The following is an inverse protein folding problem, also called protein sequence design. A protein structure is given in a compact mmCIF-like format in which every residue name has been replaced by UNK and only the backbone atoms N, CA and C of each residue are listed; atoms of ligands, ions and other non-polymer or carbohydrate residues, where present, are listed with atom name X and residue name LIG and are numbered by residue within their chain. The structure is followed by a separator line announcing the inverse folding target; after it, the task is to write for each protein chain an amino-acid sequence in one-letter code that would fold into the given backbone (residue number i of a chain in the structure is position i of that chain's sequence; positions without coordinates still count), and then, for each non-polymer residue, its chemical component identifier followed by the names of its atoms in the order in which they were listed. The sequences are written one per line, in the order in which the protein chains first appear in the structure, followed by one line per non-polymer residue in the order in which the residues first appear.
data_IF_945055775149
#
_entry.id   IF_945055775149
#
_cell.length_a   1.000
_cell.length_b   1.000
_cell.length_c   1.000
_cell.angle_alpha   90.00
_cell.angle_beta   90.00
_cell.angle_gamma   90.00
#
_symmetry.space_group_name_H-M   'P 1'
#
loop_
_entity.id
_entity.type
_entity.pdbx_description
1 polymer ?
#
# COMPACT_ATOMS: atom_id res chain seq x y z
N UNK A 1 -32.40 -13.04 41.79
CA UNK A 1 -32.62 -12.08 41.66
C UNK A 1 -31.29 -11.45 40.89
N UNK A 2 -30.55 -11.16 41.60
CA UNK A 2 -29.03 -11.09 41.34
C UNK A 2 -27.87 -11.50 40.00
N UNK A 3 -28.16 -12.69 39.52
CA UNK A 3 -27.90 -13.20 38.57
C UNK A 3 -28.51 -12.13 37.29
N UNK A 4 -29.93 -12.45 36.96
CA UNK A 4 -31.09 -11.88 35.96
C UNK A 4 -30.51 -10.25 35.79
N UNK A 5 -29.97 -9.55 36.93
CA UNK A 5 -29.84 -7.67 36.70
C UNK A 5 -28.83 -7.96 35.49
N UNK A 6 -27.44 -8.54 36.22
CA UNK A 6 -26.32 -8.50 35.59
C UNK A 6 -26.12 -8.66 34.33
N UNK A 7 -26.64 -9.95 33.99
CA UNK A 7 -27.13 -9.93 31.99
C UNK A 7 -27.96 -9.35 31.62
N UNK A 8 -29.16 -8.11 32.03
CA UNK A 8 -29.75 -7.77 31.13
C UNK A 8 -28.83 -6.09 31.43
N UNK A 9 -27.81 -5.55 31.78
CA UNK A 9 -27.27 -4.86 31.82
C UNK A 9 -25.94 -5.16 31.21
N UNK A 10 -25.36 -6.74 30.97
CA UNK A 10 -24.55 -6.84 29.96
C UNK A 10 -24.74 -6.83 28.39
N UNK A 11 -26.07 -7.27 28.25
CA UNK A 11 -27.21 -7.61 26.95
C UNK A 11 -27.25 -5.99 26.49
N UNK A 12 -27.60 -4.79 26.85
CA UNK A 12 -27.79 -3.92 26.89
C UNK A 12 -26.68 -2.72 26.44
N UNK A 13 -25.64 -3.19 26.83
CA UNK A 13 -24.05 -2.21 26.61
C UNK A 13 -23.69 -2.91 25.04
N UNK A 14 -24.10 -4.29 24.81
CA UNK A 14 -23.35 -5.25 23.67
C UNK A 14 -24.31 -5.17 22.32
N UNK A 15 -25.44 -4.87 22.43
CA UNK A 15 -26.50 -4.68 21.48
C UNK A 15 -27.30 -3.71 21.69
N UNK A 16 -27.81 -2.42 20.48
CA UNK A 16 -28.12 -1.44 20.50
C UNK A 16 -29.92 -1.50 20.40
N UNK A 17 -30.33 -2.72 19.92
CA UNK A 17 -31.79 -2.56 19.52
C UNK A 17 -32.60 -3.48 20.64
N UNK A 18 -33.67 -2.74 21.40
CA UNK A 18 -34.34 -3.29 22.53
C UNK A 18 -34.25 -3.21 24.11
N UNK A 19 -34.10 -1.44 24.26
CA UNK A 19 -34.53 -1.10 25.50
C UNK A 19 -34.94 0.21 25.54
N UNK A 20 -36.69 -0.04 25.40
CA UNK A 20 -37.56 1.05 25.99
C UNK A 20 -38.55 0.41 26.68
N UNK A 21 -38.92 1.59 27.90
CA UNK A 21 -39.83 1.11 28.69
C UNK A 21 -40.10 0.46 30.01
N UNK A 22 -40.10 0.58 30.88
CA UNK A 22 -40.96 0.88 31.89
C UNK A 22 -40.15 1.81 33.28
N UNK A 23 -41.18 2.99 33.77
CA UNK A 23 -41.87 3.70 35.02
C UNK A 23 -40.55 3.93 36.04
N UNK A 24 -40.25 5.42 35.89
CA UNK A 24 -39.95 6.42 36.84
C UNK A 24 -41.50 6.16 38.25
N UNK A 25 -41.28 6.00 39.39
CA UNK A 25 -42.10 6.70 40.04
C UNK A 25 -41.23 6.11 41.53
N UNK A 26 -40.43 6.72 42.33
CA UNK A 26 -40.76 7.21 43.94
C UNK A 26 -39.47 7.05 44.14
N UNK A 27 -39.35 8.76 44.60
CA UNK A 27 -38.80 9.37 45.43
C UNK A 27 -37.64 9.19 46.65
N UNK A 28 -36.82 9.85 46.43
CA UNK A 28 -35.65 10.40 47.68
C UNK A 28 -35.96 9.44 49.03
N UNK A 29 -34.26 9.37 48.56
CA UNK A 29 -33.87 9.95 50.69
C UNK A 29 -32.66 9.13 50.19
N UNK A 30 -31.51 9.69 50.58
CA UNK A 30 -29.96 9.12 51.10
C UNK A 30 -30.22 9.74 52.83
N UNK A 31 -29.54 9.41 53.86
CA UNK A 31 -27.99 8.47 53.17
C UNK A 31 -27.35 7.63 54.47
N UNK A 32 -25.75 6.98 53.94
CA UNK A 32 -25.18 6.22 55.44
C UNK A 32 -25.30 4.96 55.42
N UNK A 33 -24.69 4.54 54.89
CA UNK A 33 -22.73 3.46 55.09
C UNK A 33 -22.44 3.27 54.18
N UNK A 34 -21.24 3.36 55.21
CA UNK A 34 -19.71 3.34 54.46
C UNK A 34 -19.57 1.57 53.89
N UNK A 35 -19.76 1.11 52.57
CA UNK A 35 -18.47 0.30 52.15
C UNK A 35 -17.61 0.84 51.11
N UNK A 36 -16.47 0.80 51.51
CA UNK A 36 -15.29 0.95 50.87
C UNK A 36 -15.17 -0.11 49.94
N UNK A 37 -15.53 -0.01 48.78
CA UNK A 37 -14.92 -1.18 47.64
C UNK A 37 -13.20 -0.69 47.52
N UNK A 38 -12.98 -2.08 47.50
CA UNK A 38 -11.77 -2.16 47.32
C UNK A 38 -10.94 -1.71 45.35
N UNK A 39 -10.22 -1.03 45.56
CA UNK A 39 -9.81 -0.32 44.29
C UNK A 39 -9.42 -1.58 43.95
N UNK A 40 -10.14 -2.31 42.88
CA UNK A 40 -10.04 -3.51 42.03
C UNK A 40 -10.08 -3.23 40.51
N UNK A 41 -9.37 -2.03 40.13
CA UNK A 41 -10.43 -0.99 39.09
C UNK A 41 -9.57 -1.48 37.50
N UNK A 42 -8.05 -1.76 37.70
CA UNK A 42 -7.39 -1.94 36.52
C UNK A 42 -6.55 -2.84 36.22
N UNK A 43 -5.82 -3.71 37.42
CA UNK A 43 -4.70 -4.40 37.42
C UNK A 43 -5.54 -6.28 37.03
N UNK A 44 -7.11 -6.14 37.52
CA UNK A 44 -7.48 -7.96 37.16
C UNK A 44 -8.29 -7.71 35.86
N UNK A 45 -8.63 -6.73 35.08
CA UNK A 45 -8.61 -5.92 34.06
C UNK A 45 -7.87 -6.54 33.11
N UNK A 46 -6.50 -6.14 33.15
CA UNK A 46 -5.13 -6.34 32.44
C UNK A 46 -5.07 -7.48 32.21
N UNK A 47 -5.30 -9.04 33.96
CA UNK A 47 -4.44 -9.81 33.63
C UNK A 47 -5.83 -10.62 32.81
N UNK A 48 -7.05 -10.12 33.29
CA UNK A 48 -8.16 -10.93 32.39
C UNK A 48 -8.18 -10.92 30.85
N UNK A 49 -7.70 -9.54 30.55
CA UNK A 49 -7.00 -9.23 28.83
C UNK A 49 -6.27 -9.67 28.32
N UNK A 50 -5.09 -10.14 29.49
CA UNK A 50 -3.72 -11.01 29.05
C UNK A 50 -3.73 -12.57 29.30
N UNK A 51 -5.12 -12.70 30.03
CA UNK A 51 -5.13 -14.52 30.00
C UNK A 51 -6.14 -14.47 28.42
N UNK A 52 -7.56 -14.00 28.36
CA UNK A 52 -8.09 -13.42 27.51
C UNK A 52 -7.31 -14.00 26.22
N UNK A 53 -6.17 -12.99 25.92
CA UNK A 53 -4.99 -12.90 25.25
C UNK A 53 -4.29 -14.04 25.11
N UNK A 54 -4.10 -14.78 25.71
CA UNK A 54 -3.39 -15.83 26.04
C UNK A 54 -4.09 -17.23 25.21
N UNK A 55 -5.85 -17.41 25.22
CA UNK A 55 -6.62 -18.38 24.88
C UNK A 55 -6.93 -17.82 23.22
N UNK A 56 -7.05 -16.47 22.72
CA UNK A 56 -7.41 -15.86 22.06
C UNK A 56 -6.38 -15.34 21.45
N UNK A 57 -6.61 -15.04 19.47
CA UNK A 57 -5.70 -14.32 19.14
C UNK A 57 -5.83 -12.53 19.22
N UNK A 58 -5.11 -12.19 20.46
CA UNK A 58 -4.83 -11.13 20.75
C UNK A 58 -3.54 -10.45 19.66
N UNK A 59 -3.46 -9.35 18.96
CA UNK A 59 -2.74 -8.56 18.44
C UNK A 59 -2.50 -7.29 18.51
N UNK A 60 -1.60 -6.99 18.98
CA UNK A 60 -1.36 -5.38 19.01
C UNK A 60 -2.11 -4.33 18.42
N UNK A 61 -2.15 -4.41 17.15
CA UNK A 61 -3.43 -4.10 15.72
C UNK A 61 -4.59 -4.30 15.54
N UNK A 62 -4.76 -5.18 16.75
CA UNK A 62 -6.43 -5.62 16.60
C UNK A 62 -6.81 -7.29 15.71
N UNK A 63 -6.08 -7.17 15.15
CA UNK A 63 -5.79 -8.16 13.60
C UNK A 63 -4.75 -8.55 13.59
N UNK A 64 -3.91 -9.94 14.31
CA UNK A 64 -3.42 -10.83 13.63
C UNK A 64 -3.13 -10.72 12.27
N UNK A 65 -3.51 -10.76 11.24
CA UNK A 65 -2.98 -10.56 10.19
C UNK A 65 -2.39 -9.39 9.60
N UNK A 66 -2.33 -8.34 10.59
CA UNK A 66 -1.24 -6.81 10.43
C UNK A 66 0.14 -7.35 11.29
N UNK A 67 0.73 -6.92 10.91
CA UNK A 67 2.16 -6.99 11.17
C UNK A 67 3.15 -5.35 11.37
N UNK A 68 2.97 -4.92 10.45
CA UNK A 68 3.74 -3.17 10.57
C UNK A 68 4.76 -3.17 10.67
N UNK A 69 5.85 -4.45 9.99
CA UNK A 69 7.25 -4.29 10.40
C UNK A 69 7.67 -2.98 9.51
N UNK A 70 7.88 -1.99 9.77
CA UNK A 70 8.18 -0.72 9.00
C UNK A 70 10.09 -0.82 9.15
N UNK A 71 10.55 -1.35 10.00
CA UNK A 71 12.24 -1.84 10.45
C UNK A 71 12.62 -2.63 9.25
N UNK A 72 11.86 -3.60 8.94
CA UNK A 72 11.82 -4.80 7.84
C UNK A 72 12.00 -4.00 6.69
N UNK A 73 11.06 -2.99 6.20
CA UNK A 73 10.35 -2.29 5.25
C UNK A 73 11.84 -1.37 4.64
N UNK A 74 12.34 -0.65 5.88
CA UNK A 74 13.66 0.37 5.28
C UNK A 74 14.59 -0.49 5.06
N UNK A 75 14.52 -1.89 5.86
CA UNK A 75 15.76 -2.59 5.30
C UNK A 75 15.68 -3.26 4.03
N UNK A 76 14.48 -3.42 3.86
CA UNK A 76 14.29 -4.42 2.09
C UNK A 76 14.49 -3.23 1.18
N UNK A 77 13.92 -2.07 1.16
CA UNK A 77 14.08 -1.07 0.56
C UNK A 77 15.96 -0.48 0.82
N UNK A 78 16.27 -0.10 1.19
CA UNK A 78 17.85 0.00 1.12
C UNK A 78 18.42 -0.87 0.59
N UNK A 79 18.68 -2.63 1.25
CA UNK A 79 19.84 -3.15 0.72
C UNK A 79 18.67 -3.97 -0.77
N UNK A 80 17.95 -3.99 -1.06
CA UNK A 80 17.26 -4.76 -2.41
C UNK A 80 16.45 -3.71 -3.22
N UNK A 81 16.27 -2.39 -3.28
CA UNK A 81 15.80 -1.87 -4.89
C UNK A 81 17.17 -0.80 -5.03
N UNK A 82 17.54 -1.28 -5.95
CA UNK A 82 18.65 -0.80 -6.65
C UNK A 82 18.20 0.56 -7.69
N UNK A 83 19.10 1.69 -7.27
CA UNK A 83 18.45 2.88 -8.37
C UNK A 83 17.53 3.80 -8.42
N UNK A 84 17.00 3.58 -6.79
CA UNK A 84 15.56 4.71 -6.99
C UNK A 84 15.30 4.61 -5.29
N UNK A 85 16.85 5.83 -5.08
CA UNK A 85 16.76 7.07 -4.03
C UNK A 85 15.55 7.31 -3.89
N UNK A 86 14.62 8.05 -4.48
CA UNK A 86 13.66 8.81 -4.43
C UNK A 86 12.03 7.81 -3.45
N UNK A 87 12.41 6.60 -4.58
CA UNK A 87 10.98 5.80 -4.54
C UNK A 87 11.19 4.98 -2.91
N UNK A 88 12.60 5.13 -2.38
CA UNK A 88 12.86 4.46 -1.39
C UNK A 88 12.61 5.38 -0.04
N UNK A 89 12.80 6.87 -0.29
CA UNK A 89 12.27 7.91 0.31
C UNK A 89 10.98 7.97 0.94
N UNK A 90 10.46 8.32 -0.32
CA UNK A 90 8.71 8.75 0.13
C UNK A 90 7.84 7.33 0.28
N UNK A 91 8.30 6.39 -0.30
CA UNK A 91 7.71 5.23 0.15
C UNK A 91 7.75 5.16 1.75
N UNK A 92 9.69 4.90 2.13
CA UNK A 92 9.30 4.41 3.29
C UNK A 92 8.28 5.61 4.73
N UNK A 93 8.80 7.39 3.95
CA UNK A 93 8.18 8.50 5.13
C UNK A 93 6.77 8.14 4.86
N UNK A 94 6.25 8.01 4.09
CA UNK A 94 4.62 8.40 3.81
C UNK A 94 3.81 6.62 4.47
N UNK A 95 4.57 5.88 4.24
CA UNK A 95 4.23 4.28 4.85
C UNK A 95 4.27 4.76 6.50
N UNK A 96 5.31 5.06 7.17
CA UNK A 96 5.81 4.98 8.44
C UNK A 96 5.10 6.17 8.85
N UNK A 97 5.13 7.62 8.31
CA UNK A 97 4.02 8.78 8.91
C UNK A 97 2.30 8.11 8.80
N UNK A 98 2.01 7.58 7.97
CA UNK A 98 0.55 7.20 7.79
C UNK A 98 0.19 6.19 9.20
N UNK A 99 1.17 5.17 9.06
CA UNK A 99 0.84 4.33 10.41
C UNK A 99 1.56 4.79 11.84
N UNK A 100 2.08 5.43 11.94
CA UNK A 100 2.23 6.26 13.15
C UNK A 100 1.22 6.97 13.48
N UNK A 101 0.05 7.86 12.39
CA UNK A 101 -0.91 8.88 12.67
C UNK A 101 -1.88 7.79 13.31
N UNK A 102 -2.39 8.25 14.98
CA UNK A 102 -3.39 7.40 15.39
C UNK A 102 -4.66 7.53 14.56
N UNK A 103 -5.22 8.41 13.99
CA UNK A 103 -5.99 8.71 13.50
C UNK A 103 -6.08 9.71 12.31
N UNK A 104 -5.81 8.98 10.94
CA UNK A 104 -5.54 9.12 9.28
C UNK A 104 -7.16 9.97 9.15
N UNK A 105 -6.60 11.46 8.25
CA UNK A 105 -8.16 11.96 7.62
C UNK A 105 -8.52 11.42 6.96
N UNK A 106 -7.73 10.71 6.20
CA UNK A 106 -8.28 10.18 4.96
C UNK A 106 -7.13 8.43 4.94
N UNK A 107 -7.32 7.86 3.40
CA UNK A 107 -6.68 6.55 3.15
C UNK A 107 -5.23 7.09 2.56
N UNK A 108 -4.30 6.39 2.65
CA UNK A 108 -2.74 6.59 2.18
C UNK A 108 -2.96 6.41 0.59
N UNK A 109 -2.96 7.32 -0.29
CA UNK A 109 -2.89 6.88 -1.62
C UNK A 109 -1.37 7.31 -2.49
N UNK A 110 -0.76 6.42 -2.99
CA UNK A 110 0.50 6.16 -3.35
C UNK A 110 0.11 5.82 -4.84
N UNK A 111 0.88 6.68 -5.63
CA UNK A 111 0.95 6.80 -7.23
C UNK A 111 2.03 6.31 -7.54
N UNK A 112 2.72 5.26 -8.00
CA UNK A 112 3.97 4.76 -8.57
C UNK A 112 4.19 4.94 -10.42
N UNK A 113 5.23 5.35 -10.62
CA UNK A 113 5.44 6.00 -12.37
C UNK A 113 6.59 5.60 -12.95
N UNK A 114 7.09 5.30 -13.51
CA UNK A 114 8.22 4.61 -14.48
C UNK A 114 7.85 3.35 -15.28
N UNK A 115 9.40 3.56 -16.18
CA UNK A 115 9.55 2.64 -16.86
C UNK A 115 9.10 0.96 -16.42
N UNK A 116 8.55 0.13 -17.50
CA UNK A 116 8.56 -1.33 -17.11
C UNK A 116 10.09 -1.63 -16.49
N UNK A 117 9.78 -2.97 -15.09
CA UNK A 117 11.32 -3.26 -14.72
C UNK A 117 11.87 -2.63 -13.73
N UNK A 118 11.50 -1.40 -13.58
CA UNK A 118 12.39 -0.42 -12.69
C UNK A 118 12.37 -0.22 -11.14
N UNK A 119 11.21 -1.73 -10.87
CA UNK A 119 10.84 -2.02 -9.42
C UNK A 119 9.21 -1.63 -8.53
N UNK A 120 8.52 -0.91 -9.51
CA UNK A 120 7.38 -0.84 -9.06
C UNK A 120 6.31 -2.24 -8.20
N UNK A 121 6.24 -3.13 -9.06
CA UNK A 121 5.56 -4.14 -8.43
C UNK A 121 6.61 -4.90 -7.29
N UNK A 122 8.15 -4.56 -7.72
CA UNK A 122 8.79 -5.12 -6.55
C UNK A 122 8.55 -4.57 -4.91
N UNK A 123 8.52 -3.23 -5.01
CA UNK A 123 8.01 -2.56 -3.73
C UNK A 123 7.20 -2.46 -3.33
N UNK A 124 5.38 -2.50 -4.19
CA UNK A 124 4.55 -3.29 -3.83
C UNK A 124 4.47 -4.55 -2.80
N UNK A 125 4.99 -5.11 -3.48
CA UNK A 125 5.28 -6.92 -2.54
C UNK A 125 6.04 -6.52 -1.50
N UNK A 126 7.00 -5.77 -1.35
CA UNK A 126 7.56 -5.51 0.22
C UNK A 126 6.71 -4.86 0.44
N UNK A 127 5.78 -3.83 0.35
CA UNK A 127 5.04 -3.07 0.98
C UNK A 127 3.93 -3.90 1.39
N UNK A 128 3.49 -5.10 1.06
CA UNK A 128 2.75 -6.35 1.20
C UNK A 128 3.05 -6.78 2.11
N UNK A 129 4.43 -7.22 2.03
CA UNK A 129 4.88 -8.91 2.99
C UNK A 129 5.43 -8.12 4.20
N UNK A 130 5.60 -7.05 4.49
CA UNK A 130 6.09 -5.96 5.54
C UNK A 130 4.62 -5.46 6.71
N UNK A 131 3.85 -5.49 5.62
CA UNK A 131 2.83 -4.62 6.40
C UNK A 131 1.83 -5.93 6.92
N UNK A 132 1.95 -7.02 6.10
CA UNK A 132 0.35 -8.22 6.71
C UNK A 132 1.40 -10.07 6.65
N UNK A 133 1.56 -10.44 7.69
CA UNK A 133 1.84 -11.25 7.86
C UNK A 133 2.13 -12.57 6.35
N UNK A 134 0.93 -12.73 5.73
CA UNK A 134 0.95 -13.80 4.39
C UNK A 134 1.39 -12.90 3.28
N UNK A 135 1.74 -11.50 3.39
CA UNK A 135 1.71 -10.55 2.35
C UNK A 135 0.91 -10.57 1.45
N UNK A 136 0.74 -10.86 -0.13
CA UNK A 136 -0.34 -10.49 -1.19
C UNK A 136 -0.89 -11.50 -0.89
N UNK A 137 -0.84 -12.82 -0.29
CA UNK A 137 -2.03 -13.55 0.14
C UNK A 137 -2.70 -13.39 1.39
N UNK A 138 -2.69 -12.16 1.80
CA UNK A 138 -3.56 -12.29 3.12
C UNK A 138 -4.92 -11.59 2.74
N UNK A 139 -5.49 -11.64 3.13
CA UNK A 139 -7.27 -11.41 3.24
C UNK A 139 -7.47 -10.12 3.21
N UNK A 140 -6.59 -9.19 3.61
CA UNK A 140 -6.61 -7.36 3.52
C UNK A 140 -5.77 -6.99 2.68
N UNK A 141 -5.00 -7.94 1.93
CA UNK A 141 -4.88 -7.23 0.79
C UNK A 141 -5.06 -7.94 -1.01
N UNK A 142 -6.12 -6.99 -1.46
CA UNK A 142 -6.32 -7.35 -2.91
C UNK A 142 -5.84 -6.20 -3.91
N UNK A 143 -5.29 -7.10 -5.12
CA UNK A 143 -4.59 -6.81 -6.01
C UNK A 143 -5.63 -7.15 -7.49
N UNK A 144 -5.53 -5.48 -8.41
CA UNK A 144 -6.63 -5.92 -9.29
C UNK A 144 -5.38 -5.11 -10.13
N UNK A 145 -5.28 -6.04 -11.23
CA UNK A 145 -4.46 -6.13 -12.38
C UNK A 145 -5.72 -5.65 -13.70
N UNK A 146 -5.59 -4.30 -14.19
CA UNK A 146 -6.61 -3.99 -14.91
C UNK A 146 -7.02 -4.84 -16.07
N UNK A 147 -5.84 -5.25 -16.97
CA UNK A 147 -6.66 -6.20 -18.16
C UNK A 147 -7.00 -7.41 -18.02
N UNK A 148 -6.53 -7.89 -16.46
CA UNK A 148 -6.42 -9.34 -16.03
C UNK A 148 -8.08 -9.31 -15.90
N UNK A 149 -8.67 -8.56 -14.87
CA UNK A 149 -9.58 -8.38 -14.16
C UNK A 149 -11.16 -7.45 -14.86
N UNK A 150 -10.82 -6.55 -15.68
CA UNK A 150 -11.41 -5.24 -16.60
C UNK A 150 -11.13 -5.65 -17.91
N UNK A 151 -10.80 -6.34 -18.58
CA UNK A 151 -10.31 -6.75 -19.86
C UNK A 151 -11.57 -6.11 -21.37
N UNK A 152 -13.03 -5.50 -20.99
CA UNK A 152 -13.54 -5.15 -21.98
C UNK A 152 -14.55 -4.26 -21.62
N UNK A 153 -14.89 -3.68 -22.05
CA UNK A 153 -15.80 -2.11 -21.98
C UNK A 153 -16.99 -2.18 -21.93
N UNK A 154 -17.41 -3.35 -22.58
CA UNK A 154 -19.22 -3.87 -22.52
C UNK A 154 -19.49 -4.44 -20.90
N UNK A 155 -18.50 -4.56 -20.03
CA UNK A 155 -19.10 -5.25 -18.90
C UNK A 155 -18.63 -3.78 -17.72
N UNK A 156 -18.83 -2.77 -17.95
CA UNK A 156 -18.28 -1.57 -17.23
C UNK A 156 -19.11 -1.46 -15.71
N UNK A 157 -20.15 -1.74 -16.19
CA UNK A 157 -21.15 -1.62 -14.95
C UNK A 157 -21.42 -2.66 -14.27
N UNK A 158 -21.18 -3.59 -14.53
CA UNK A 158 -20.92 -4.81 -13.98
C UNK A 158 -19.58 -5.19 -13.17
N UNK A 159 -18.43 -4.27 -13.62
CA UNK A 159 -17.21 -4.00 -13.18
C UNK A 159 -17.11 -3.33 -11.91
N UNK A 160 -17.89 -2.01 -12.23
CA UNK A 160 -17.87 -1.16 -11.06
C UNK A 160 -18.72 -1.80 -9.48
N UNK A 161 -19.74 -2.29 -10.11
CA UNK A 161 -20.64 -2.85 -9.24
C UNK A 161 -19.81 -4.13 -8.40
N UNK A 162 -19.14 -4.92 -8.53
CA UNK A 162 -18.33 -6.23 -8.41
C UNK A 162 -17.16 -5.43 -7.89
N UNK A 163 -16.38 -4.18 -8.44
CA UNK A 163 -15.22 -3.66 -7.82
C UNK A 163 -16.09 -3.02 -6.22
N UNK A 164 -16.68 -2.54 -6.74
CA UNK A 164 -17.34 -1.55 -5.23
C UNK A 164 -17.55 -2.94 -3.95
N UNK A 165 -18.05 -3.53 -4.41
CA UNK A 165 -18.54 -4.71 -3.74
C UNK A 165 -17.35 -5.60 -3.08
N UNK A 166 -16.24 -5.48 -3.69
CA UNK A 166 -14.98 -5.98 -3.13
C UNK A 166 -14.73 -5.49 -2.34
N UNK A 167 -13.84 -4.05 -2.41
CA UNK A 167 -13.54 -2.78 -1.62
C UNK A 167 -14.80 -2.63 -0.09
N UNK A 168 -16.01 -2.64 -0.37
CA UNK A 168 -16.36 -2.69 0.70
C UNK A 168 -16.77 -3.95 1.72
N UNK A 169 -16.71 -5.12 1.21
CA UNK A 169 -16.40 -6.24 2.02
C UNK A 169 -14.75 -6.60 2.51
N UNK A 170 -13.81 -6.48 1.77
CA UNK A 170 -12.77 -5.98 2.53
C UNK A 170 -12.68 -4.63 3.60
N UNK A 171 -12.90 -3.95 3.40
CA UNK A 171 -12.72 -2.52 4.87
C UNK A 171 -14.02 -3.33 5.53
N UNK A 172 -15.05 -4.01 5.54
CA UNK A 172 -15.57 -4.84 6.78
C UNK A 172 -14.78 -5.94 7.51
N UNK A 173 -14.30 -6.55 6.57
CA UNK A 173 -13.04 -7.50 7.48
C UNK A 173 -11.83 -6.76 7.98
N UNK A 174 -11.34 -6.14 7.30
CA UNK A 174 -9.87 -5.60 7.67
C UNK A 174 -10.14 -3.63 8.21
N UNK A 175 -9.25 -3.97 9.30
CA UNK A 175 -8.84 -2.43 9.49
C UNK A 175 -7.83 -1.96 8.92
N UNK A 176 -7.23 -2.71 8.21
CA UNK A 176 -6.04 -1.80 7.01
C UNK A 176 -6.06 -2.69 5.83
N UNK A 177 -6.98 -2.68 5.59
CA UNK A 177 -6.82 -3.31 3.99
C UNK A 177 -5.90 -2.63 2.49
N UNK A 178 -5.05 -3.27 2.29
CA UNK A 178 -4.27 -2.71 1.36
C UNK A 178 -4.74 -3.26 -0.14
N UNK A 179 -5.32 -1.76 -1.16
CA UNK A 179 -5.31 -2.35 -2.55
C UNK A 179 -4.18 -1.52 -3.78
N UNK A 180 -3.95 -2.72 -4.27
CA UNK A 180 -3.23 -2.49 -5.42
C UNK A 180 -3.97 -2.94 -6.52
N UNK A 181 -3.15 -1.86 -7.38
CA UNK A 181 -4.16 -1.18 -9.00
C UNK A 181 -2.99 -1.38 -9.73
N UNK A 182 -2.45 -2.73 -10.50
CA UNK A 182 -1.22 -2.66 -11.39
C UNK A 182 -2.31 -1.98 -12.70
N UNK A 183 -1.56 -2.17 -13.43
CA UNK A 183 -1.51 -1.17 -15.20
C UNK A 183 -2.52 -0.19 -14.68
N UNK A 184 -2.43 0.53 -14.20
CA UNK A 184 -3.52 1.47 -13.56
C UNK A 184 -4.16 2.55 -14.87
N UNK A 185 -2.74 3.06 -15.51
CA UNK A 185 -2.62 3.64 -17.15
C UNK A 185 -3.72 3.21 -17.57
N UNK A 186 -3.97 1.60 -17.37
CA UNK A 186 -5.42 0.90 -18.22
C UNK A 186 -6.47 0.56 -17.29
N UNK A 187 -6.55 1.25 -16.37
CA UNK A 187 -8.16 1.31 -15.83
C UNK A 187 -8.73 2.67 -16.28
N UNK A 188 -9.99 2.11 -16.51
CA UNK A 188 -10.88 2.93 -16.96
C UNK A 188 -11.29 4.12 -16.19
N UNK A 189 -11.59 5.35 -16.11
CA UNK A 189 -11.94 6.51 -15.26
C UNK A 189 -13.09 6.03 -14.46
N UNK A 190 -14.45 5.80 -15.47
CA UNK A 190 -15.42 5.38 -14.47
C UNK A 190 -15.51 3.88 -13.62
N UNK A 191 -14.31 3.13 -13.39
CA UNK A 191 -13.94 2.55 -12.55
C UNK A 191 -12.87 2.84 -11.25
N UNK A 192 -12.07 4.02 -11.42
CA UNK A 192 -11.35 5.16 -10.59
C UNK A 192 -12.66 5.76 -9.78
N UNK A 193 -13.87 6.43 -10.86
CA UNK A 193 -14.90 7.01 -9.84
C UNK A 193 -15.97 6.23 -8.99
N UNK A 194 -15.94 4.91 -9.43
CA UNK A 194 -16.34 4.05 -8.67
C UNK A 194 -15.65 3.45 -7.35
N UNK A 195 -14.20 4.23 -6.92
CA UNK A 195 -13.57 3.70 -5.67
C UNK A 195 -13.43 4.95 -5.29
N UNK A 196 -13.34 5.95 -5.79
CA UNK A 196 -12.99 7.96 -5.37
C UNK A 196 -13.44 7.69 -4.05
N UNK A 197 -14.65 7.31 -3.72
CA UNK A 197 -15.55 7.83 -2.59
C UNK A 197 -14.97 6.77 -0.97
N UNK A 198 -14.02 5.71 -1.05
CA UNK A 198 -12.50 4.66 -0.44
C UNK A 198 -11.76 5.67 -0.49
N UNK A 199 -11.44 6.88 -0.88
CA UNK A 199 -10.02 7.46 -1.09
C UNK A 199 -10.25 8.92 -0.68
N UNK A 200 -11.86 9.02 -0.31
CA UNK A 200 -11.62 11.04 0.11
C UNK A 200 -11.71 10.67 1.28
N UNK A 201 -11.61 11.92 2.01
CA UNK A 201 -12.15 12.43 3.23
C UNK A 201 -13.27 12.57 3.44
N UNK A 202 -13.95 11.75 4.48
CA UNK A 202 -15.66 11.95 4.87
C UNK A 202 -15.41 12.66 6.29
N UNK A 203 -16.09 13.70 5.59
CA UNK A 203 -16.07 15.20 7.21
C UNK A 203 -17.66 14.14 7.81
N UNK A 204 -18.57 13.13 7.91
CA UNK A 204 -19.44 12.92 8.05
C UNK A 204 -19.32 11.81 9.38
N UNK A 205 -19.89 12.35 10.39
CA UNK A 205 -19.76 11.20 11.77
C UNK A 205 -20.60 9.65 11.41
N UNK A 206 -19.81 9.05 11.88
CA UNK A 206 -20.33 7.12 11.79
C UNK A 206 -19.56 6.27 10.84
N UNK A 207 -18.24 6.71 10.52
CA UNK A 207 -17.29 5.65 9.63
C UNK A 207 -16.26 6.15 9.82
N UNK A 208 -15.90 5.41 11.40
CA UNK A 208 -14.47 5.91 12.00
C UNK A 208 -13.87 4.50 11.35
N UNK A 209 -14.09 3.58 10.78
CA UNK A 209 -12.82 2.41 10.21
C UNK A 209 -12.58 2.34 9.16
N UNK A 210 -13.06 3.18 7.86
CA UNK A 210 -12.52 3.24 6.68
C UNK A 210 -11.39 3.64 6.53
N UNK A 211 -10.88 4.49 7.80
CA UNK A 211 -9.71 5.77 7.50
C UNK A 211 -8.03 5.01 7.49
N UNK A 212 -7.88 3.68 7.73
CA UNK A 212 -6.63 3.31 7.86
C UNK A 212 -6.43 2.28 6.19
N UNK A 213 -7.08 2.74 5.17
CA UNK A 213 -7.08 1.79 4.09
C UNK A 213 -5.86 2.22 3.42
N UNK A 214 -4.97 1.43 2.28
CA UNK A 214 -4.12 1.97 2.00
C UNK A 214 -4.14 1.65 0.29
N UNK A 215 -3.56 2.64 -0.57
CA UNK A 215 -4.24 2.59 -2.00
C UNK A 215 -2.72 2.92 -2.85
N UNK A 216 -2.44 1.76 -3.70
CA UNK A 216 -0.65 1.44 -4.22
C UNK A 216 -1.60 1.58 -5.80
N UNK A 217 -1.76 2.86 -6.97
CA UNK A 217 -1.72 2.37 -8.11
C UNK A 217 -0.27 2.72 -8.38
N UNK A 218 -0.12 1.61 -9.61
CA UNK A 218 1.17 0.94 -10.66
C UNK A 218 1.00 1.33 -11.72
N UNK A 219 2.00 2.31 -12.45
CA UNK A 219 2.00 2.73 -13.75
C UNK A 219 3.15 2.94 -14.32
N UNK A 220 2.68 2.82 -15.81
CA UNK A 220 3.93 2.69 -16.65
C UNK A 220 4.02 4.38 -17.19
N UNK A 221 2.96 5.41 -17.17
CA UNK A 221 2.51 6.23 -17.23
C UNK A 221 3.37 7.22 -16.83
N UNK A 222 4.02 7.96 -17.39
CA UNK A 222 4.83 9.33 -16.96
C UNK A 222 6.42 8.51 -17.13
N UNK A 223 6.74 7.05 -17.96
CA UNK A 223 7.77 6.64 -17.51
C UNK A 223 9.11 7.40 -18.69
N UNK A 224 8.37 7.86 -19.48
CA UNK A 224 9.28 8.70 -21.21
C UNK A 224 9.83 9.55 -20.14
N UNK A 225 9.30 11.12 -19.87
CA UNK A 225 9.33 12.10 -18.83
C UNK A 225 10.66 11.89 -18.03
N UNK A 226 10.38 11.12 -17.09
CA UNK A 226 11.47 10.52 -16.29
C UNK A 226 12.98 10.06 -16.84
N UNK A 227 12.80 9.60 -17.47
CA UNK A 227 14.06 8.65 -18.31
C UNK A 227 14.27 9.87 -19.00
N UNK A 228 13.80 10.75 -19.90
CA UNK A 228 14.18 12.21 -20.56
C UNK A 228 14.69 12.92 -19.45
N UNK A 229 13.85 13.41 -18.33
CA UNK A 229 15.19 13.98 -16.87
C UNK A 229 16.19 13.16 -17.02
N UNK A 230 16.19 12.15 -16.80
CA UNK A 230 17.36 11.22 -15.86
C UNK A 230 18.53 11.37 -16.86
N UNK A 231 17.83 11.05 -18.08
CA UNK A 231 19.03 11.33 -19.36
C UNK A 231 19.78 12.93 -19.89
N UNK A 232 19.12 13.73 -19.65
CA UNK A 232 19.54 15.21 -19.21
C UNK A 232 20.42 15.21 -18.42
N UNK A 233 20.47 14.87 -17.17
CA UNK A 233 21.46 15.00 -16.23
C UNK A 233 22.63 14.72 -16.57
N UNK A 234 22.09 13.01 -16.85
CA UNK A 234 23.74 12.03 -17.50
C UNK A 234 24.66 12.83 -18.44
N UNK A 235 23.87 13.63 -19.19
CA UNK A 235 24.63 13.99 -20.42
C UNK A 235 24.98 16.13 -19.75
N UNK A 236 24.36 16.45 -18.76
CA UNK A 236 25.12 17.61 -18.27
C UNK A 236 26.34 16.63 -16.82
N UNK A 237 26.46 15.39 -17.05
CA UNK A 237 27.58 14.53 -16.01
C UNK A 237 27.11 15.43 -15.08
N UNK A 238 25.81 15.42 -14.36
CA UNK A 238 25.59 15.67 -13.05
C UNK A 238 25.16 14.23 -12.72
N UNK A 239 25.13 14.03 -11.27
CA UNK A 239 24.98 12.22 -10.61
C UNK A 239 23.63 12.37 -10.67
N UNK A 240 23.01 10.78 -10.51
CA UNK A 240 21.60 10.48 -10.78
C UNK A 240 20.80 11.09 -9.59
N UNK A 241 21.77 10.88 -8.14
CA UNK A 241 20.97 11.46 -7.02
C UNK A 241 20.85 13.25 -6.59
N UNK A 242 21.39 13.50 -7.62
CA UNK A 242 21.12 14.95 -8.07
C UNK A 242 19.63 15.41 -8.54
N UNK A 243 18.78 14.48 -9.14
CA UNK A 243 17.67 14.40 -9.43
C UNK A 243 16.49 14.52 -8.30
N UNK A 244 15.74 15.61 -8.19
CA UNK A 244 14.89 16.21 -6.80
C UNK A 244 13.57 15.70 -7.40
N UNK A 245 13.04 14.98 -6.17
CA UNK A 245 11.54 14.37 -6.45
C UNK A 245 10.62 15.90 -6.89
N UNK A 246 10.89 17.29 -6.48
CA UNK A 246 9.59 17.83 -7.06
C UNK A 246 9.69 18.42 -8.46
N UNK A 247 11.28 18.25 -9.08
CA UNK A 247 11.17 18.28 -11.06
C UNK A 247 10.53 17.22 -11.07
N UNK A 248 10.62 16.11 -10.58
CA UNK A 248 10.04 14.89 -11.57
C UNK A 248 8.61 15.22 -11.57
N UNK A 249 7.95 15.48 -9.91
CA UNK A 249 6.64 15.49 -9.36
C UNK A 249 5.69 16.49 -10.22
N UNK A 250 6.34 17.62 -10.70
CA UNK A 250 6.13 18.55 -11.64
C UNK A 250 5.95 18.56 -13.02
N UNK A 251 7.05 17.86 -13.42
CA UNK A 251 7.00 16.99 -14.51
C UNK A 251 5.77 16.06 -14.66
N UNK A 252 5.94 15.22 -14.45
CA UNK A 252 4.68 14.30 -14.56
C UNK A 252 3.03 14.59 -14.23
N UNK A 253 2.99 15.82 -13.28
CA UNK A 253 1.55 16.04 -13.01
C UNK A 253 1.20 17.12 -14.31
N UNK A 254 2.03 17.74 -14.60
CA UNK A 254 1.86 18.42 -16.39
C UNK A 254 1.67 17.04 -17.44
N UNK A 255 2.42 16.44 -17.20
CA UNK A 255 1.70 15.40 -18.23
C UNK A 255 0.40 14.44 -18.46
N UNK A 256 0.41 14.17 -17.00
CA UNK A 256 -1.08 13.72 -16.20
C UNK A 256 -2.14 14.21 -16.45
N UNK A 257 -1.80 15.66 -16.68
CA UNK A 257 -3.03 16.44 -16.61
C UNK A 257 -3.34 16.49 -18.31
N UNK A 258 -2.57 16.43 -19.36
CA UNK A 258 -2.85 16.54 -21.12
C UNK A 258 -3.89 15.58 -21.21
N UNK A 259 -4.98 15.99 -22.32
CA UNK A 259 -6.11 15.37 -22.33
C UNK A 259 -5.81 14.32 -23.25
N UNK A 260 -4.54 13.38 -23.20
CA UNK A 260 -4.80 12.20 -24.13
C UNK A 260 -5.88 11.67 -24.26
N UNK A 261 -6.46 10.95 -25.36
CA UNK A 261 -8.07 10.56 -25.78
C UNK A 261 -7.94 8.97 -25.19
N UNK A 262 -7.30 8.50 -24.29
CA UNK A 262 -7.44 7.31 -23.32
C UNK A 262 -6.90 6.82 -22.28
N UNK A 263 -6.44 8.51 -21.82
CA UNK A 263 -6.06 8.57 -20.23
C UNK A 263 -7.00 9.70 -19.43
N UNK A 264 -8.17 9.20 -19.61
CA UNK A 264 -9.03 9.91 -18.88
C UNK A 264 -8.96 9.57 -17.27
N UNK A 265 -8.43 8.25 -16.87
CA UNK A 265 -8.51 7.90 -15.85
C UNK A 265 -7.47 8.85 -14.54
N UNK A 266 -6.05 8.79 -14.95
CA UNK A 266 -5.45 9.73 -14.02
C UNK A 266 -5.51 11.09 -14.16
N UNK A 267 -6.06 11.85 -15.10
CA UNK A 267 -6.32 13.06 -15.29
C UNK A 267 -7.54 13.37 -14.06
N UNK A 268 -8.51 12.25 -13.88
CA UNK A 268 -9.40 12.67 -13.05
C UNK A 268 -9.27 12.36 -11.64
N UNK A 269 -8.37 11.48 -11.30
CA UNK A 269 -7.23 11.20 -9.99
C UNK A 269 -6.58 11.98 -8.96
N UNK A 270 -5.70 13.03 -10.10
CA UNK A 270 -4.89 13.97 -9.77
C UNK A 270 -5.73 15.47 -9.40
N UNK A 271 -6.59 15.71 -10.72
CA UNK A 271 -7.63 16.80 -10.44
C UNK A 271 -8.02 17.08 -9.37
N UNK A 272 -8.55 15.99 -8.46
CA UNK A 272 -9.31 15.82 -7.41
C UNK A 272 -8.46 15.81 -6.14
N UNK A 273 -7.44 15.79 -6.06
CA UNK A 273 -6.04 15.60 -5.25
C UNK A 273 -6.05 14.52 -4.28
N UNK A 274 -6.61 13.34 -4.62
CA UNK A 274 -6.74 12.38 -3.67
C UNK A 274 -5.36 11.56 -4.12
N UNK A 275 -4.72 11.68 -4.89
CA UNK A 275 -2.78 11.03 -4.43
C UNK A 275 -2.13 11.84 -3.87
N UNK A 276 -2.00 11.32 -2.55
CA UNK A 276 -0.77 11.97 -1.50
C UNK A 276 0.44 12.18 -2.29
N UNK A 277 0.95 10.88 -2.78
CA UNK A 277 2.70 10.58 -3.24
C UNK A 277 2.23 10.38 -4.88
N UNK A 278 2.97 11.44 -5.70
CA UNK A 278 3.88 10.66 -6.37
C UNK A 278 5.08 10.40 -6.44
N UNK A 279 5.15 8.73 -6.78
CA UNK A 279 6.66 8.17 -6.61
C UNK A 279 7.09 7.74 -7.88
N UNK A 280 7.93 8.44 -8.19
CA UNK A 280 8.74 8.56 -9.69
C UNK A 280 9.83 6.94 -9.44
N UNK A 281 9.96 6.05 -10.38
CA UNK A 281 10.73 5.34 -10.59
C UNK A 281 11.77 5.53 -11.69
N UNK A 282 13.15 5.64 -11.64
CA UNK A 282 14.21 6.28 -12.60
C UNK A 282 14.46 4.89 -13.60
N UNK A 283 14.97 4.98 -14.57
CA UNK A 283 15.43 3.94 -15.40
C UNK A 283 16.60 3.46 -15.08
N UNK A 284 16.89 1.70 -15.26
CA UNK A 284 17.82 1.31 -14.42
C UNK A 284 18.86 1.60 -15.14
N UNK A 285 20.63 1.92 -14.55
CA UNK A 285 21.39 1.38 -15.44
C UNK A 285 22.52 0.16 -15.59
N UNK A 286 23.74 0.04 -16.50
CA UNK A 286 23.86 -1.11 -16.10
C UNK A 286 24.13 -2.05 -15.06
N UNK A 287 25.09 -0.40 -14.23
CA UNK A 287 25.21 -1.25 -12.75
C UNK A 287 24.12 -1.76 -12.14
N UNK A 288 23.08 -1.15 -11.78
CA UNK A 288 22.07 -1.53 -11.23
C UNK A 288 21.16 -2.78 -11.85
N UNK A 289 21.79 -3.41 -13.10
CA UNK A 289 20.94 -4.57 -13.61
C UNK A 289 22.11 -5.42 -13.43
N UNK A 290 23.15 -5.72 -12.85
CA UNK A 290 24.23 -6.48 -11.90
C UNK A 290 24.01 -6.83 -10.52
N UNK A 291 23.56 -5.12 -10.08
CA UNK A 291 22.91 -5.42 -8.79
C UNK A 291 22.25 -6.08 -8.61
N UNK A 292 21.07 -6.38 -9.47
CA UNK A 292 19.65 -7.33 -9.85
C UNK A 292 20.09 -8.69 -9.77
N UNK A 293 21.07 -8.94 -10.89
CA UNK A 293 21.74 -10.51 -11.19
C UNK A 293 22.30 -11.11 -10.03
N UNK A 294 23.17 -10.22 -9.30
CA UNK A 294 23.36 -10.36 -7.91
C UNK A 294 22.27 -10.94 -6.71
N UNK A 295 21.15 -10.16 -6.82
CA UNK A 295 20.20 -10.55 -5.76
C UNK A 295 19.63 -11.60 -6.56
N UNK A 296 19.60 -11.54 -7.55
CA UNK A 296 18.73 -12.68 -8.40
C UNK A 296 19.51 -14.33 -8.32
N UNK A 297 21.05 -14.30 -8.36
CA UNK A 297 21.63 -15.66 -8.23
C UNK A 297 21.46 -16.29 -6.73
N UNK A 298 21.73 -14.93 -5.84
CA UNK A 298 21.60 -15.15 -3.96
C UNK A 298 20.17 -15.64 -3.50
N UNK A 299 19.16 -15.56 -4.19
CA UNK A 299 17.65 -15.74 -4.27
C UNK A 299 17.44 -17.35 -4.14
N UNK A 300 18.56 -17.41 -5.18
CA UNK A 300 18.16 -19.11 -5.75
C UNK A 300 19.71 -19.81 -4.92
N UNK A 301 20.19 -19.41 -4.06
CA UNK A 301 21.20 -20.10 -3.59
C UNK A 301 22.19 -20.95 -4.49
N UNK A 302 22.70 -19.67 -5.83
CA UNK A 302 23.44 -20.05 -6.91
C UNK A 302 24.97 -19.59 -6.42
N UNK A 303 25.85 -19.77 -6.63
CA UNK A 303 27.09 -18.88 -7.15
C UNK A 303 27.23 -17.93 -7.67
N UNK A 304 28.00 -17.08 -7.58
CA UNK A 304 28.13 -15.99 -8.92
C UNK A 304 29.18 -15.57 -8.52
N UNK A 305 29.88 -14.94 -10.01
CA UNK A 305 31.39 -14.20 -10.14
C UNK A 305 31.07 -12.74 -11.04
N UNK A 306 31.71 -11.83 -10.52
CA UNK A 306 31.37 -10.17 -11.24
C UNK A 306 31.56 -10.26 -12.94
N UNK A 307 32.41 -11.36 -13.58
CA UNK A 307 31.75 -11.45 -14.65
C UNK A 307 30.74 -12.03 -15.48
N UNK A 308 30.23 -13.34 -14.51
CA UNK A 308 28.79 -13.89 -14.40
C UNK A 308 27.78 -12.83 -14.59
N UNK A 309 27.39 -11.62 -13.58
CA UNK A 309 27.08 -11.03 -13.40
C UNK A 309 27.15 -9.06 -14.76
N UNK A 310 28.11 -9.62 -15.22
CA UNK A 310 28.21 -8.56 -15.97
C UNK A 310 28.25 -9.11 -17.42
N UNK A 311 28.26 -10.37 -17.69
CA UNK A 311 27.69 -11.14 -19.16
C UNK A 311 25.72 -10.96 -19.46
N UNK A 312 24.75 -11.43 -17.72
CA UNK A 312 23.69 -11.44 -17.69
C UNK A 312 23.07 -10.07 -18.03
N UNK A 313 24.17 -8.79 -17.66
CA UNK A 313 24.10 -7.50 -17.31
C UNK A 313 23.98 -7.29 -19.41
N UNK A 314 24.90 -7.69 -19.69
CA UNK A 314 25.08 -7.44 -21.54
C UNK A 314 24.29 -8.17 -22.10
N UNK A 315 23.70 -9.45 -21.78
CA UNK A 315 22.60 -9.72 -22.63
C UNK A 315 20.82 -8.87 -22.70
N UNK A 316 20.64 -7.55 -22.06
CA UNK A 316 20.01 -6.69 -21.91
C UNK A 316 20.09 -5.66 -22.97
N UNK A 317 18.70 -5.46 -23.30
CA UNK A 317 18.89 -4.32 -24.34
C UNK A 317 18.90 -3.12 -23.84
N UNK A 318 19.98 -2.10 -24.04
CA UNK A 318 20.04 -0.94 -23.62
C UNK A 318 19.68 0.36 -24.47
N UNK A 319 19.19 1.28 -23.97
CA UNK A 319 18.66 2.41 -24.67
C UNK A 319 18.82 3.85 -23.80
N UNK A 320 19.60 4.69 -24.99
CA UNK A 320 19.35 4.85 -26.39
C UNK A 320 20.72 4.28 -27.11
N UNK A 321 20.04 4.13 -28.36
CA UNK A 321 21.09 3.12 -29.19
C UNK A 321 22.73 3.52 -28.86
N UNK A 322 22.72 5.58 -29.19
CA UNK A 322 23.76 5.84 -28.85
C UNK A 322 24.69 5.68 -27.68
N UNK A 323 24.11 6.24 -26.60
CA UNK A 323 24.61 5.89 -25.54
C UNK A 323 24.54 4.58 -24.89
N UNK A 324 23.87 3.58 -24.93
CA UNK A 324 23.36 2.41 -24.36
C UNK A 324 23.45 2.54 -23.01
N UNK A 325 22.92 3.35 -22.15
CA UNK A 325 22.59 3.79 -20.97
C UNK A 325 21.89 2.88 -20.02
N UNK A 326 20.59 3.24 -20.29
CA UNK A 326 19.01 2.80 -19.67
C UNK A 326 18.77 1.41 -20.23
N UNK A 327 18.17 0.21 -18.86
CA UNK A 327 17.90 -0.77 -19.67
C UNK A 327 16.47 -0.85 -19.76
N UNK A 328 16.49 -1.06 -21.08
CA UNK A 328 14.91 -1.14 -21.68
C UNK A 328 14.03 -2.19 -21.58
N UNK A 329 13.80 -2.55 -19.95
CA UNK A 329 13.18 -3.74 -19.26
C UNK A 329 13.64 -3.63 -17.89
N UNK A 330 14.08 -2.87 -17.45
CA UNK A 330 15.23 -2.42 -15.89
C UNK A 330 15.95 -4.34 -15.72
N UNK A 331 15.41 -4.37 -14.74
CA UNK A 331 15.57 -5.57 -14.46
C UNK A 331 14.57 -7.11 -14.53
N UNK A 332 13.33 -6.91 -15.48
CA UNK A 332 12.25 -7.50 -14.98
C UNK A 332 12.59 -9.35 -15.92
N UNK A 333 13.53 -8.88 -16.99
CA UNK A 333 14.09 -10.40 -17.61
C UNK A 333 15.24 -11.07 -17.23
N UNK A 334 15.76 -10.23 -15.82
CA UNK A 334 17.07 -10.78 -15.06
C UNK A 334 16.98 -12.38 -14.57
N UNK A 335 15.83 -12.60 -13.96
CA UNK A 335 15.59 -13.79 -13.52
C UNK A 335 15.63 -15.11 -14.71
N UNK A 336 15.56 -14.77 -15.94
CA UNK A 336 15.30 -15.51 -16.88
C UNK A 336 16.44 -15.58 -17.61
N UNK A 337 17.15 -14.58 -17.94
CA UNK A 337 18.86 -14.81 -18.02
C UNK A 337 19.36 -15.74 -17.17
N UNK A 338 19.52 -15.50 -15.81
CA UNK A 338 20.30 -16.20 -14.88
C UNK A 338 20.04 -18.01 -15.15
N UNK A 339 19.09 -18.75 -15.61
CA UNK A 339 18.76 -19.73 -16.43
C UNK A 339 19.86 -20.04 -17.13
N UNK A 340 19.92 -18.93 -18.26
CA UNK A 340 21.33 -19.88 -19.04
C UNK A 340 22.59 -20.60 -18.25
N UNK A 341 23.17 -19.86 -17.26
CA UNK A 341 24.04 -20.30 -16.31
C UNK A 341 23.64 -21.11 -15.24
N UNK A 342 22.91 -21.58 -15.41
CA UNK A 342 22.63 -23.20 -14.56
C UNK A 342 23.00 -24.25 -15.41
N UNK A 343 23.60 -25.23 -14.75
CA UNK A 343 24.27 -26.80 -15.54
C UNK A 343 23.09 -27.77 -15.61
#
# INVERSE_FOLDING_TARGET
ALHTHYWHYLTCRLWHQGCQEEEEEQREASPSSEWSLPLVGQDYLEILSAWYCSFGKCCETGDCRIVNNITGLEADLSEQLHGQHLAKEVVFRAVQGFLQSPQPEKALVLSFHGWSGTGKNFVARMVATRLYRDGLKSDCVQVFISLLHFPHHKYLDSYKAQLQRQISETLQLCRQPLFIFDEAEKLHSSLLDAIRPFMAHHGTKGQEDHQRSIFLFLSNLGGNTINEVALDFWRAGRAREEISLELLEQRLRLELQEPAENSYAHSHLLRENLIDFLVPFLPLEFHHVKLCARDAFLARGLPYTEATLDEVARMMVFVPKEEKLFSAQGCKSVPQRINYFLP
#
